data_IF_072412034870
#
_entry.id   IF_072412034870
#
_cell.length_a   1.000
_cell.length_b   1.000
_cell.length_c   1.000
_cell.angle_alpha   90.00
_cell.angle_beta   90.00
_cell.angle_gamma   90.00
#
_symmetry.space_group_name_H-M   'P 1'
#
loop_
_entity.id
_entity.type
_entity.pdbx_description
1 polymer ?
#
# COMPACT_ATOMS: atom_id res chain seq x y z
N UNK A 1 17.97 -3.41 51.80
CA UNK A 1 17.14 -2.35 51.05
C UNK A 1 18.14 -1.49 50.16
N UNK A 2 18.41 -1.57 48.90
CA UNK A 2 19.22 -0.21 48.47
C UNK A 2 18.16 -0.81 47.04
N UNK A 3 17.12 0.24 46.94
CA UNK A 3 17.11 0.82 45.57
C UNK A 3 17.65 1.29 44.33
N UNK A 4 17.96 0.69 43.54
CA UNK A 4 18.26 0.65 42.29
C UNK A 4 17.49 1.15 41.08
N UNK A 5 17.04 2.12 41.25
CA UNK A 5 16.37 3.23 40.20
C UNK A 5 16.95 4.43 39.58
N UNK A 6 18.22 3.47 38.70
CA UNK A 6 18.73 5.08 37.71
C UNK A 6 19.10 3.91 36.21
N UNK A 7 17.95 3.14 35.74
CA UNK A 7 18.71 3.27 34.12
C UNK A 7 17.50 3.49 33.10
N UNK A 8 16.53 3.70 33.78
CA UNK A 8 15.36 3.96 32.49
C UNK A 8 15.15 5.51 31.75
N UNK A 9 16.48 6.20 32.05
CA UNK A 9 16.49 7.65 31.57
C UNK A 9 17.56 8.33 30.28
N UNK A 10 18.25 7.02 29.99
CA UNK A 10 19.20 7.24 28.63
C UNK A 10 19.01 6.66 27.79
N UNK A 11 17.76 6.98 27.21
CA UNK A 11 17.55 6.26 25.18
C UNK A 11 16.16 6.88 25.07
N UNK A 12 16.38 8.08 24.74
CA UNK A 12 15.64 8.66 24.28
C UNK A 12 15.79 10.03 23.44
N UNK A 13 17.33 10.34 23.37
CA UNK A 13 18.39 11.14 22.67
C UNK A 13 19.23 10.41 21.87
N UNK A 14 18.88 9.55 20.60
CA UNK A 14 20.11 10.13 19.64
C UNK A 14 19.14 8.93 18.54
N UNK A 15 18.45 8.86 17.47
CA UNK A 15 18.47 8.43 16.17
C UNK A 15 17.25 9.16 15.37
N UNK A 16 18.73 9.77 14.88
CA UNK A 16 18.89 10.69 12.95
C UNK A 16 17.38 11.40 12.83
N UNK A 17 17.27 12.41 12.78
CA UNK A 17 17.98 13.07 11.97
C UNK A 17 18.24 12.67 10.65
N UNK A 18 17.05 12.33 9.61
CA UNK A 18 17.53 12.25 8.51
C UNK A 18 16.20 12.53 7.53
N UNK A 19 14.98 13.35 7.61
CA UNK A 19 14.01 13.40 6.21
C UNK A 19 13.51 14.52 6.62
N UNK A 20 14.71 15.57 6.60
CA UNK A 20 14.69 17.14 6.21
C UNK A 20 14.60 17.07 4.60
N UNK A 21 13.52 16.30 3.48
CA UNK A 21 12.86 16.94 2.50
C UNK A 21 11.40 17.27 2.96
N UNK A 22 11.53 19.05 3.57
CA UNK A 22 10.23 19.44 3.29
C UNK A 22 10.22 19.62 1.89
N UNK A 23 9.45 19.03 1.20
CA UNK A 23 8.61 18.68 0.10
C UNK A 23 7.99 19.93 0.23
N UNK A 24 8.23 20.94 0.10
CA UNK A 24 7.73 22.60 -0.41
C UNK A 24 6.80 22.05 -1.33
N UNK A 25 5.51 21.90 -0.58
CA UNK A 25 4.10 21.63 -1.71
C UNK A 25 4.16 23.17 -2.11
N UNK A 26 3.91 22.96 -3.25
CA UNK A 26 3.79 24.69 -3.68
C UNK A 26 2.11 24.59 -4.15
N UNK A 27 1.89 25.63 -3.01
CA UNK A 27 0.24 25.47 -3.29
C UNK A 27 -0.08 26.31 -4.69
N UNK A 28 -0.60 25.58 -5.55
CA UNK A 28 -0.93 26.32 -6.49
C UNK A 28 -2.31 25.85 -6.52
N UNK A 29 -2.52 27.18 -5.90
CA UNK A 29 -4.13 27.22 -6.09
C UNK A 29 -4.68 28.54 -6.69
N UNK A 30 -5.43 28.70 -7.72
CA UNK A 30 -5.95 29.37 -8.11
C UNK A 30 -6.27 28.96 -9.91
N UNK A 31 -7.14 28.28 -9.95
CA UNK A 31 -7.47 28.06 -11.77
C UNK A 31 -8.42 26.91 -12.05
N UNK A 32 -9.62 27.01 -11.20
CA UNK A 32 -10.72 26.34 -11.04
C UNK A 32 -11.16 25.98 -12.90
N UNK A 33 -10.70 25.41 -13.83
CA UNK A 33 -11.24 24.44 -14.81
C UNK A 33 -11.39 22.88 -13.91
N UNK A 34 -12.66 22.82 -14.11
CA UNK A 34 -13.00 21.12 -13.78
C UNK A 34 -12.34 20.09 -14.48
N UNK A 35 -11.63 19.73 -14.42
CA UNK A 35 -10.56 19.28 -15.48
C UNK A 35 -11.03 17.80 -15.36
N UNK A 36 -11.63 17.38 -16.27
CA UNK A 36 -11.81 16.16 -16.29
C UNK A 36 -10.71 15.22 -15.54
N UNK A 37 -10.88 14.37 -14.85
CA UNK A 37 -9.95 13.21 -14.06
C UNK A 37 -9.38 12.23 -15.71
N UNK A 38 -8.76 12.69 -16.64
CA UNK A 38 -8.03 11.18 -17.41
C UNK A 38 -7.66 10.11 -17.07
N UNK A 39 -8.27 9.14 -16.87
CA UNK A 39 -7.80 7.82 -16.51
C UNK A 39 -7.14 6.94 -17.74
N UNK A 40 -5.67 6.85 -17.01
CA UNK A 40 -4.72 6.48 -18.15
C UNK A 40 -4.19 4.99 -17.69
N UNK A 41 -4.25 3.95 -18.81
CA UNK A 41 -4.43 2.56 -17.85
C UNK A 41 -2.91 2.77 -18.36
N UNK A 42 -2.18 2.42 -17.52
CA UNK A 42 -0.38 1.40 -17.74
C UNK A 42 -0.19 -0.04 -17.38
N UNK A 43 0.84 -0.64 -18.43
CA UNK A 43 0.97 -1.73 -17.96
C UNK A 43 2.74 -1.66 -17.67
N UNK A 44 2.86 -2.45 -16.64
CA UNK A 44 4.75 -1.61 -16.82
C UNK A 44 5.51 -2.59 -17.00
N UNK A 45 6.71 -2.27 -17.27
CA UNK A 45 7.53 -3.37 -18.16
C UNK A 45 7.85 -4.30 -16.95
N UNK A 46 7.83 -5.79 -17.63
CA UNK A 46 8.33 -6.71 -16.89
C UNK A 46 7.13 -7.69 -16.08
N UNK A 47 5.75 -6.46 -15.92
CA UNK A 47 4.85 -7.21 -14.77
C UNK A 47 3.51 -7.58 -15.24
N UNK A 48 3.07 -8.50 -14.62
CA UNK A 48 1.57 -9.06 -15.61
C UNK A 48 0.81 -8.82 -15.17
N UNK A 49 0.23 -7.16 -14.85
CA UNK A 49 -0.71 -6.67 -14.69
C UNK A 49 -1.22 -5.03 -15.37
N UNK A 50 -2.42 -5.09 -16.01
CA UNK A 50 -2.60 -3.32 -15.89
C UNK A 50 -3.73 -2.98 -14.76
N UNK A 51 -3.44 -1.79 -14.72
CA UNK A 51 -4.43 -0.82 -13.71
C UNK A 51 -4.58 0.67 -14.55
N UNK A 52 -5.29 0.90 -13.90
CA UNK A 52 -5.73 2.56 -14.79
C UNK A 52 -5.59 3.57 -13.46
N UNK A 53 -4.72 4.70 -13.37
CA UNK A 53 -4.59 5.73 -12.76
C UNK A 53 -4.96 7.36 -13.34
N UNK A 54 -5.34 7.87 -12.23
CA UNK A 54 -5.93 9.27 -12.62
C UNK A 54 -4.71 10.39 -12.94
N UNK A 55 -3.99 10.20 -13.39
CA UNK A 55 -2.50 10.80 -13.87
C UNK A 55 -1.48 9.63 -13.98
N UNK A 56 -0.53 10.18 -14.62
CA UNK A 56 0.91 9.47 -14.63
C UNK A 56 1.33 8.97 -13.87
N UNK A 57 1.59 7.98 -13.03
CA UNK A 57 1.59 7.20 -11.91
C UNK A 57 4.02 7.42 -12.04
N UNK A 58 4.27 7.70 -10.59
CA UNK A 58 6.03 7.39 -10.40
C UNK A 58 6.07 5.98 -9.78
N UNK A 59 7.17 5.46 -10.17
CA UNK A 59 7.49 4.36 -10.20
C UNK A 59 8.23 4.24 -8.79
N UNK A 60 8.24 3.72 -8.21
CA UNK A 60 9.40 3.79 -6.57
C UNK A 60 9.94 2.34 -6.29
N UNK A 61 11.14 2.09 -5.86
CA UNK A 61 11.65 0.56 -5.74
C UNK A 61 11.85 1.02 -3.80
N UNK A 62 10.98 -0.37 -3.43
CA UNK A 62 10.79 0.04 -1.88
C UNK A 62 11.55 -1.31 -1.12
N UNK A 63 11.61 -1.47 0.01
CA UNK A 63 12.13 -2.77 0.92
C UNK A 63 11.18 -2.60 1.96
N UNK A 64 10.93 -3.68 2.01
CA UNK A 64 9.75 -4.13 3.60
C UNK A 64 10.90 -5.32 4.61
N UNK A 65 11.31 -4.75 5.26
CA UNK A 65 11.79 -5.14 6.55
C UNK A 65 10.81 -6.59 7.17
N UNK A 66 11.01 -7.83 7.31
CA UNK A 66 10.65 -8.69 7.65
C UNK A 66 11.01 -8.62 9.34
N UNK A 67 9.76 -8.61 10.14
CA UNK A 67 10.15 -8.72 11.66
C UNK A 67 11.14 -10.36 11.88
N UNK A 68 12.01 -10.04 12.75
CA UNK A 68 12.57 -11.61 13.55
C UNK A 68 13.69 -11.67 12.18
N UNK A 69 14.81 -10.63 11.66
CA UNK A 69 15.74 -10.53 11.02
C UNK A 69 15.42 -11.59 9.75
N UNK A 70 14.34 -11.77 9.05
CA UNK A 70 14.51 -11.76 8.04
C UNK A 70 14.87 -11.17 7.05
N UNK A 71 15.64 -11.41 5.43
CA UNK A 71 15.97 -10.83 4.49
C UNK A 71 14.80 -9.83 4.15
N UNK A 72 15.40 -8.44 3.94
CA UNK A 72 14.31 -7.52 3.76
C UNK A 72 13.75 -7.74 2.10
N UNK A 73 12.34 -7.90 2.06
CA UNK A 73 11.31 -7.97 0.68
C UNK A 73 11.57 -6.89 -0.23
N UNK A 74 11.99 -6.74 -1.02
CA UNK A 74 12.03 -5.73 -2.43
C UNK A 74 10.71 -5.88 -2.76
N UNK A 75 9.70 -4.84 -2.88
CA UNK A 75 8.99 -4.12 -4.01
C UNK A 75 8.94 -3.48 -4.84
N UNK A 76 8.21 -3.26 -5.50
CA UNK A 76 7.87 -1.79 -6.66
C UNK A 76 6.58 -1.34 -6.10
N UNK A 77 6.69 -0.10 -6.21
CA UNK A 77 4.92 0.69 -6.13
C UNK A 77 4.99 1.28 -7.19
N UNK A 78 3.77 2.11 -7.64
CA UNK A 78 3.31 2.77 -8.50
C UNK A 78 2.50 3.72 -7.86
N UNK A 79 2.68 5.24 -7.62
CA UNK A 79 2.30 5.97 -7.10
C UNK A 79 1.48 7.07 -7.93
N UNK A 80 0.70 7.52 -7.58
CA UNK A 80 0.03 8.78 -8.40
C UNK A 80 -0.67 9.67 -7.19
N UNK A 81 -0.53 11.15 -6.94
CA UNK A 81 -1.08 11.88 -5.94
C UNK A 81 -2.14 12.75 -7.03
N UNK A 82 -3.27 12.63 -7.14
CA UNK A 82 -4.72 13.74 -7.53
C UNK A 82 -5.47 14.44 -6.75
N UNK A 83 -5.85 15.71 -6.45
CA UNK A 83 -6.44 16.52 -5.44
C UNK A 83 -6.15 15.71 -4.37
N UNK A 84 -5.18 15.99 -3.82
CA UNK A 84 -4.91 15.22 -2.25
C UNK A 84 -5.15 13.68 -1.64
N UNK A 85 -5.64 12.96 -2.94
CA UNK A 85 -5.58 11.51 -2.68
C UNK A 85 -4.47 10.85 -3.43
N UNK A 86 -4.19 9.98 -2.56
CA UNK A 86 -2.87 8.81 -3.15
C UNK A 86 -3.34 7.74 -3.87
N UNK A 87 -3.52 7.33 -5.35
CA UNK A 87 -3.59 6.23 -5.75
C UNK A 87 -1.89 5.18 -5.52
N UNK A 88 -2.19 3.92 -5.34
CA UNK A 88 -0.95 3.25 -5.51
C UNK A 88 -1.22 1.83 -5.68
N UNK A 89 -0.50 0.72 -6.30
CA UNK A 89 -0.51 -0.57 -6.71
C UNK A 89 1.07 -0.68 -6.06
N UNK A 90 1.40 -1.81 -4.96
CA UNK A 90 2.82 -2.84 -5.11
C UNK A 90 2.62 -3.83 -5.13
N UNK A 91 3.52 -4.27 -5.91
CA UNK A 91 3.80 -5.83 -5.97
C UNK A 91 5.08 -6.34 -5.43
N UNK A 92 4.88 -7.54 -4.72
CA UNK A 92 5.92 -8.70 -4.48
C UNK A 92 5.87 -9.76 -4.92
N UNK A 93 6.95 -10.54 -5.18
CA UNK A 93 6.82 -11.68 -5.61
C UNK A 93 7.47 -12.41 -4.08
N UNK A 94 6.39 -12.98 -3.47
CA UNK A 94 6.67 -14.18 -2.29
C UNK A 94 7.96 -15.67 -2.44
N UNK A 95 8.74 -16.00 -1.75
CA UNK A 95 9.42 -17.03 -1.66
C UNK A 95 8.17 -18.00 -1.93
N UNK A 96 8.72 -19.04 -3.07
CA UNK A 96 7.67 -20.57 -3.13
C UNK A 96 6.82 -21.24 -1.78
N UNK A 97 8.04 -21.42 -1.06
CA UNK A 97 7.98 -21.79 0.28
C UNK A 97 6.30 -21.36 1.10
N UNK A 98 5.96 -19.99 0.84
CA UNK A 98 5.40 -19.60 1.54
C UNK A 98 3.71 -19.84 0.89
N UNK A 99 3.69 -20.39 -0.10
CA UNK A 99 2.78 -20.90 -1.34
C UNK A 99 1.48 -22.04 -0.04
N UNK A 100 2.40 -22.66 0.45
CA UNK A 100 2.10 -23.76 1.89
C UNK A 100 0.82 -23.09 2.81
N UNK A 101 1.10 -22.69 2.96
CA UNK A 101 0.18 -21.86 4.11
C UNK A 101 -1.32 -21.42 3.24
N UNK A 102 -1.55 -22.01 2.06
CA UNK A 102 -2.80 -21.47 1.37
C UNK A 102 -3.24 -19.80 1.36
N UNK A 103 -3.93 -19.03 0.60
CA UNK A 103 -3.84 -18.21 0.27
C UNK A 103 -4.83 -17.47 1.13
N UNK A 104 -5.50 -17.59 1.72
CA UNK A 104 -6.47 -17.02 3.09
C UNK A 104 -5.35 -16.65 4.08
N UNK A 105 -4.77 -17.29 4.36
CA UNK A 105 -3.86 -17.02 5.60
C UNK A 105 -2.68 -16.10 4.68
N UNK A 106 -2.07 -16.63 3.56
CA UNK A 106 -1.38 -15.52 3.17
C UNK A 106 -1.67 -14.28 2.73
N UNK A 107 -3.26 -13.82 2.49
CA UNK A 107 -4.02 -13.10 2.94
C UNK A 107 -3.59 -11.79 4.01
N UNK A 108 -4.34 -13.06 5.07
CA UNK A 108 -4.34 -12.23 6.24
C UNK A 108 -3.09 -12.00 7.26
N UNK A 109 -2.18 -12.80 6.58
CA UNK A 109 -0.63 -11.83 7.55
C UNK A 109 0.09 -11.48 6.35
N UNK A 110 -0.75 -11.00 5.33
CA UNK A 110 0.12 -9.65 4.25
C UNK A 110 -0.43 -9.00 4.75
N UNK A 111 -2.38 -9.02 5.19
CA UNK A 111 -2.83 -7.27 5.99
C UNK A 111 -2.04 -7.23 7.41
N UNK A 112 -1.97 -8.40 8.14
CA UNK A 112 -1.24 -8.55 9.49
C UNK A 112 0.08 -6.96 9.74
N UNK A 113 0.78 -7.95 8.42
CA UNK A 113 2.77 -7.07 8.54
C UNK A 113 1.99 -5.82 7.97
N UNK A 114 1.54 -5.53 6.84
CA UNK A 114 0.89 -4.22 6.49
C UNK A 114 0.29 -3.16 7.77
N UNK A 115 -0.50 -3.71 8.72
CA UNK A 115 -0.65 -2.71 9.62
C UNK A 115 0.49 -2.80 10.92
N UNK A 116 1.15 -3.50 11.07
CA UNK A 116 2.18 -3.51 11.66
C UNK A 116 3.65 -2.30 10.99
N UNK A 117 3.82 -2.40 9.98
CA UNK A 117 4.56 -1.68 9.48
C UNK A 117 4.19 -0.13 8.53
N UNK A 118 2.73 0.15 8.36
CA UNK A 118 3.05 1.37 7.65
C UNK A 118 2.10 2.25 9.00
N UNK A 119 2.47 1.93 10.44
CA UNK A 119 2.19 3.19 11.41
C UNK A 119 1.87 3.04 12.51
N UNK A 120 2.18 3.45 13.70
CA UNK A 120 1.46 3.17 14.80
C UNK A 120 0.16 3.26 14.69
N UNK A 121 -0.29 4.43 14.74
CA UNK A 121 -2.03 4.99 14.86
C UNK A 121 -2.90 4.47 13.45
N UNK A 122 -1.73 3.24 12.72
CA UNK A 122 -3.06 2.47 12.12
C UNK A 122 -4.02 1.50 12.69
N UNK A 123 -5.37 1.40 12.42
CA UNK A 123 -6.39 1.06 12.75
C UNK A 123 -7.18 0.16 12.19
N UNK A 124 -7.33 -1.25 12.39
CA UNK A 124 -8.05 -1.52 11.21
C UNK A 124 -9.33 -1.96 11.20
N UNK A 125 -10.29 -1.16 10.67
CA UNK A 125 -11.81 -0.94 10.82
C UNK A 125 -12.56 -2.44 10.02
N UNK A 126 -12.17 -2.79 9.23
CA UNK A 126 -13.12 -4.12 8.52
C UNK A 126 -11.92 -5.12 7.43
N UNK A 127 -12.68 -6.01 7.14
CA UNK A 127 -11.88 -6.82 6.30
C UNK A 127 -12.76 -7.95 5.81
N UNK A 128 -13.13 -8.04 4.49
CA UNK A 128 -13.69 -9.20 3.53
C UNK A 128 -12.54 -10.37 2.65
N UNK A 129 -12.64 -11.10 2.97
CA UNK A 129 -12.42 -11.94 1.56
C UNK A 129 -13.22 -12.03 0.20
N UNK A 130 -12.90 -11.80 -1.25
CA UNK A 130 -13.12 -11.56 -2.06
C UNK A 130 -12.66 -12.40 -3.18
N UNK A 131 -13.41 -12.37 -4.52
CA UNK A 131 -12.52 -12.71 -5.61
C UNK A 131 -12.49 -11.75 -6.57
N UNK A 132 -11.13 -11.44 -6.77
CA UNK A 132 -10.93 -10.40 -8.27
C UNK A 132 -10.91 -10.75 -9.10
N UNK A 133 -11.53 -10.82 -10.38
CA UNK A 133 -11.41 -11.84 -11.71
C UNK A 133 -11.00 -13.28 -11.61
N UNK A 134 -11.11 -13.72 -10.58
CA UNK A 134 -11.32 -15.12 -10.50
C UNK A 134 -9.56 -15.54 -9.35
N UNK A 135 -9.15 -14.45 -8.82
CA UNK A 135 -8.34 -14.51 -8.10
C UNK A 135 -8.71 -14.56 -6.39
N UNK A 136 -8.15 -15.34 -5.63
CA UNK A 136 -8.31 -15.00 -3.90
C UNK A 136 -7.80 -13.45 -3.78
N UNK A 137 -8.76 -12.58 -3.12
CA UNK A 137 -8.58 -11.12 -2.34
C UNK A 137 -9.01 -11.02 -1.35
N UNK A 138 -7.90 -9.57 -0.60
CA UNK A 138 -9.16 -9.69 0.71
C UNK A 138 -9.10 -7.91 0.67
N UNK A 139 -10.40 -7.07 0.84
CA UNK A 139 -11.05 -5.93 0.72
C UNK A 139 -10.03 -5.68 2.81
N UNK A 140 -10.23 -4.76 2.64
CA UNK A 140 -9.53 -4.09 3.87
C UNK A 140 -10.00 -2.43 4.12
N UNK A 141 -10.42 -1.91 5.24
CA UNK A 141 -10.57 -0.40 5.62
C UNK A 141 -9.84 -0.25 6.67
N UNK A 142 -8.81 0.94 6.84
CA UNK A 142 -8.52 1.16 8.11
C UNK A 142 -8.26 2.53 8.09
N UNK A 143 -8.23 2.99 9.31
CA UNK A 143 -8.32 4.41 9.47
C UNK A 143 -6.58 4.75 10.33
N UNK A 144 -6.18 5.92 10.00
CA UNK A 144 -4.62 6.56 10.09
C UNK A 144 -5.43 7.98 10.11
N UNK A 145 -5.49 8.53 11.93
CA UNK A 145 -5.61 9.35 12.34
C UNK A 145 -7.56 9.99 11.89
N UNK A 146 -7.32 11.03 11.00
CA UNK A 146 -8.68 11.19 9.95
C UNK A 146 -9.05 10.76 8.93
N UNK A 147 -7.80 10.46 8.22
CA UNK A 147 -8.04 9.56 7.05
C UNK A 147 -8.69 7.85 7.42
N UNK A 148 -9.58 7.64 6.16
CA UNK A 148 -9.61 6.43 5.99
C UNK A 148 -8.80 6.17 4.53
N UNK A 149 -8.20 4.42 4.84
CA UNK A 149 -7.78 4.32 3.56
C UNK A 149 -8.34 2.95 3.27
N UNK A 150 -8.48 2.74 2.42
CA UNK A 150 -9.44 1.16 1.73
C UNK A 150 -8.23 0.87 0.75
N UNK A 151 -8.53 -0.38 0.67
CA UNK A 151 -7.46 -1.40 0.22
C UNK A 151 -7.76 -2.84 -0.26
N UNK A 152 -7.20 -3.37 -1.24
CA UNK A 152 -7.38 -5.10 -1.46
C UNK A 152 -6.31 -5.37 -2.06
N UNK A 153 -5.91 -6.64 -1.65
CA UNK A 153 -4.54 -7.42 -1.64
C UNK A 153 -5.28 -8.74 -2.28
N UNK A 154 -4.75 -8.69 -3.24
CA UNK A 154 -4.72 -9.70 -4.79
C UNK A 154 -3.28 -11.06 -4.62
N UNK A 155 -3.54 -11.71 -4.83
CA UNK A 155 -2.83 -13.01 -5.14
C UNK A 155 -2.61 -13.56 -6.32
N UNK A 156 -1.93 -13.70 -7.29
CA UNK A 156 -1.56 -14.05 -9.06
C UNK A 156 -0.74 -15.13 -8.89
N UNK A 157 -0.35 -16.00 -8.65
CA UNK A 157 0.35 -16.74 -8.67
C UNK A 157 1.24 -16.96 -7.36
N UNK A 158 2.73 -16.29 -7.64
CA UNK A 158 3.20 -15.74 -6.28
C UNK A 158 3.63 -14.42 -6.20
N UNK A 159 3.15 -13.88 -6.90
CA UNK A 159 2.91 -12.28 -6.45
C UNK A 159 1.64 -11.60 -5.66
N UNK A 160 1.95 -11.11 -4.45
CA UNK A 160 1.02 -10.27 -3.92
C UNK A 160 0.87 -9.01 -4.71
N UNK A 161 -0.16 -8.49 -4.84
CA UNK A 161 -0.48 -6.83 -4.93
C UNK A 161 -1.25 -6.16 -4.11
N UNK A 162 -0.82 -4.83 -3.43
CA UNK A 162 -1.89 -4.09 -2.92
C UNK A 162 -2.00 -2.70 -3.27
N UNK A 163 -3.32 -2.96 -3.80
CA UNK A 163 -4.20 -1.86 -4.44
C UNK A 163 -4.79 -0.86 -3.10
N UNK A 164 -4.33 -0.02 -3.38
CA UNK A 164 -4.60 1.46 -2.24
C UNK A 164 -5.25 2.89 -2.44
N UNK A 165 -6.25 2.95 -1.85
CA UNK A 165 -6.20 4.62 -1.87
C UNK A 165 -5.99 5.13 -1.09
N UNK A 166 -6.01 6.02 -0.16
CA UNK A 166 -5.67 7.57 0.53
C UNK A 166 -6.62 8.45 0.57
N UNK A 167 -7.43 8.64 0.99
CA UNK A 167 -8.35 9.69 0.75
C UNK A 167 -8.44 10.95 2.05
N UNK A 168 -7.84 12.11 1.67
CA UNK A 168 -8.50 12.80 2.73
C UNK A 168 -9.94 13.40 3.33
N UNK A 169 -10.83 12.83 1.55
CA UNK A 169 -11.98 13.42 1.73
C UNK A 169 -12.61 12.83 0.33
N UNK A 170 -12.92 11.64 -0.09
CA UNK A 170 -13.08 11.45 -1.56
C UNK A 170 -14.52 11.29 -1.41
N UNK A 171 -14.63 10.53 -2.25
CA UNK A 171 -16.14 9.55 -2.85
C UNK A 171 -15.57 7.97 -3.60
N UNK A 172 -16.24 7.32 -2.86
CA UNK A 172 -16.55 5.56 -2.60
C UNK A 172 -16.49 5.13 -4.25
N UNK A 173 -16.96 6.15 -5.12
CA UNK A 173 -17.08 6.24 -7.21
C UNK A 173 -15.76 5.72 -7.57
N UNK A 174 -14.30 7.04 -7.05
CA UNK A 174 -13.19 7.00 -7.50
C UNK A 174 -12.46 5.88 -7.27
N UNK A 175 -12.44 5.24 -5.87
CA UNK A 175 -11.66 4.23 -5.25
C UNK A 175 -12.23 3.21 -5.94
N UNK A 176 -13.39 2.62 -5.85
CA UNK A 176 -13.75 1.66 -6.46
C UNK A 176 -13.22 1.01 -8.09
N UNK A 177 -13.80 2.60 -8.95
CA UNK A 177 -13.09 1.93 -10.25
C UNK A 177 -11.66 2.01 -9.97
N UNK A 178 -10.64 2.57 -9.14
CA UNK A 178 -9.50 2.38 -9.17
C UNK A 178 -9.22 0.83 -9.18
N UNK A 179 -9.67 0.41 -7.99
CA UNK A 179 -9.68 -1.02 -7.43
C UNK A 179 -9.96 -2.24 -8.30
N UNK A 180 -11.18 -1.51 -9.07
CA UNK A 180 -11.83 -2.67 -10.30
C UNK A 180 -11.42 -2.35 -11.62
N UNK A 181 -9.73 -1.36 -11.64
CA UNK A 181 -9.20 -1.21 -12.89
C UNK A 181 -7.96 -2.22 -13.15
N UNK A 182 -7.52 -2.46 -11.98
CA UNK A 182 -7.34 -3.49 -11.57
C UNK A 182 -7.36 -5.10 -12.47
N UNK A 183 -6.30 -5.32 -13.57
CA UNK A 183 -6.25 -6.66 -14.16
C UNK A 183 -5.19 -6.79 -14.30
N UNK A 184 -5.16 -8.58 -14.07
CA UNK A 184 -3.83 -9.24 -13.49
C UNK A 184 -3.87 -10.39 -15.33
N UNK A 185 -2.54 -9.83 -15.89
CA UNK A 185 -2.17 -10.11 -17.16
C UNK A 185 -1.85 -12.04 -16.99
N UNK A 186 -2.85 -12.85 -17.51
CA UNK A 186 -2.37 -14.18 -17.42
C UNK A 186 -1.66 -14.19 -18.78
N UNK A 187 -0.20 -14.70 -18.99
CA UNK A 187 -0.33 -15.12 -20.14
C UNK A 187 -0.55 -17.28 -20.16
N UNK A 188 -1.30 -17.56 -21.00
CA UNK A 188 -1.22 -19.10 -21.37
C UNK A 188 0.12 -19.57 -21.08
N UNK A 189 0.66 -20.24 -20.48
CA UNK A 189 2.23 -20.89 -20.45
C UNK A 189 1.60 -22.15 -21.74
#
# INVERSE_FOLDING_TARGET
MKKNSKIYKLLVAAFIVICGVTALYRADWIGGSDSKINWERVSPIGTRFAISFPSSPEQLDRQLNVPNGGRPLNYQELVADVRGSNYSVSYLDFPRKWKIIGNHTLLRKSLEMLMAHEGQNRQLASQHFVTHRGYPALDYVAHEGNREIHGRLVVVGNTLFKIHVNHASGSDAAQESFVASFDPIVRSQ
#
